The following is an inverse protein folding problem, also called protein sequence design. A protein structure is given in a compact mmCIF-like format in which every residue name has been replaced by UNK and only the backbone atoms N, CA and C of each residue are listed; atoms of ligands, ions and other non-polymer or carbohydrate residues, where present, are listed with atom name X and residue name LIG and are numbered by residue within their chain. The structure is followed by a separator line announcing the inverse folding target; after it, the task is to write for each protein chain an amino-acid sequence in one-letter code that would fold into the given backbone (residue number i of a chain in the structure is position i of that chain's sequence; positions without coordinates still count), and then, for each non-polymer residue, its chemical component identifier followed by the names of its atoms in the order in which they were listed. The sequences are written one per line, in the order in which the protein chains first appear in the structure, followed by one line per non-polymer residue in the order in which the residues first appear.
data_IF_495170507241
#
_entry.id   IF_495170507241
#
_cell.length_a   1.000
_cell.length_b   1.000
_cell.length_c   1.000
_cell.angle_alpha   90.00
_cell.angle_beta   90.00
_cell.angle_gamma   90.00
#
_symmetry.space_group_name_H-M   'P 1'
#
loop_
_entity.id
_entity.type
_entity.pdbx_description
1 polymer ?
#
# COMPACT_ATOMS: atom_id res chain seq x y z
N UNK A 1 -33.70 10.74 -21.66
CA UNK A 1 -32.54 11.99 -20.67
C UNK A 1 -33.04 11.56 -19.75
N UNK A 2 -32.32 11.26 -18.37
CA UNK A 2 -32.91 11.93 -17.06
C UNK A 2 -33.03 13.39 -16.65
N UNK A 3 -33.88 13.55 -16.28
CA UNK A 3 -34.06 15.43 -15.94
C UNK A 3 -33.14 15.29 -14.60
N UNK A 4 -33.14 16.78 -14.29
CA UNK A 4 -31.96 17.05 -13.14
C UNK A 4 -32.93 17.69 -12.32
N UNK A 5 -33.70 17.76 -11.43
CA UNK A 5 -34.34 18.44 -10.40
C UNK A 5 -33.77 19.22 -9.40
N UNK A 6 -33.45 20.72 -9.25
CA UNK A 6 -33.32 21.51 -8.24
C UNK A 6 -33.58 21.32 -6.98
N UNK A 7 -32.87 21.15 -5.90
CA UNK A 7 -33.52 21.42 -4.55
C UNK A 7 -35.02 22.18 -4.45
N UNK A 8 -34.57 23.37 -5.20
CA UNK A 8 -35.96 24.21 -5.03
C UNK A 8 -36.94 24.24 -5.79
N UNK A 9 -37.20 22.64 -6.69
CA UNK A 9 -38.43 22.46 -7.59
C UNK A 9 -38.79 21.39 -6.30
N UNK A 10 -38.18 20.67 -5.36
CA UNK A 10 -38.90 19.52 -4.45
C UNK A 10 -39.39 20.00 -3.87
N UNK A 11 -41.07 19.53 -3.64
CA UNK A 11 -41.93 19.92 -2.79
C UNK A 11 -41.53 19.82 -1.03
N UNK A 12 -41.71 21.27 -0.65
CA UNK A 12 -41.40 20.56 1.06
C UNK A 12 -42.24 19.38 1.63
N UNK A 13 -41.32 18.98 2.43
CA UNK A 13 -41.24 17.42 2.61
C UNK A 13 -41.28 16.29 1.79
N UNK A 14 -41.13 16.73 0.52
CA UNK A 14 -40.74 15.50 -0.30
C UNK A 14 -39.48 15.07 -0.45
N UNK A 15 -38.48 15.48 0.39
CA UNK A 15 -37.36 15.58 -0.07
C UNK A 15 -36.49 13.38 0.71
N UNK A 16 -37.36 13.73 1.18
CA UNK A 16 -37.09 11.63 1.61
C UNK A 16 -36.77 11.10 0.55
N UNK A 17 -38.65 11.00 0.21
CA UNK A 17 -39.22 10.19 -1.02
C UNK A 17 -38.75 10.17 -1.62
N UNK A 18 -37.82 11.64 -3.00
CA UNK A 18 -36.74 12.07 -3.61
C UNK A 18 -36.24 11.28 -4.01
N UNK A 19 -34.81 11.27 -2.39
CA UNK A 19 -33.77 11.26 -2.32
C UNK A 19 -33.64 9.16 -2.25
N UNK A 20 -35.09 8.55 -1.95
CA UNK A 20 -35.13 6.76 -1.80
C UNK A 20 -35.71 6.87 -3.23
N UNK A 21 -36.26 7.73 -3.88
CA UNK A 21 -36.62 7.05 -5.22
C UNK A 21 -35.24 7.08 -6.33
N UNK A 22 -34.39 8.43 -6.20
CA UNK A 22 -33.26 8.54 -6.59
C UNK A 22 -32.45 7.02 -6.61
N UNK A 23 -32.65 6.18 -5.57
CA UNK A 23 -31.29 5.13 -4.63
C UNK A 23 -31.89 4.07 -5.09
N UNK A 24 -33.74 3.74 -5.60
CA UNK A 24 -34.10 3.05 -5.99
C UNK A 24 -34.16 3.06 -7.75
N UNK A 25 -34.05 3.79 -8.34
CA UNK A 25 -34.24 4.56 -9.94
C UNK A 25 -32.57 3.83 -10.38
N UNK A 26 -31.95 3.55 -9.53
CA UNK A 26 -30.20 2.76 -10.09
C UNK A 26 -30.71 1.15 -9.84
N UNK A 27 -32.10 0.66 -9.09
CA UNK A 27 -32.39 -0.87 -9.79
C UNK A 27 -33.15 -0.91 -10.55
N UNK A 28 -33.91 -0.21 -11.15
CA UNK A 28 -34.64 0.04 -12.26
C UNK A 28 -34.50 1.05 -13.77
N UNK A 29 -33.30 1.24 -13.97
CA UNK A 29 -33.13 2.09 -14.89
C UNK A 29 -31.86 1.55 -15.51
N UNK A 30 -31.74 0.61 -16.44
CA UNK A 30 -30.30 0.25 -16.81
C UNK A 30 -28.89 0.40 -16.49
N UNK A 31 -28.38 0.02 -15.43
CA UNK A 31 -27.03 -0.31 -15.32
C UNK A 31 -26.54 -1.03 -16.45
N UNK A 32 -25.58 -0.50 -17.51
CA UNK A 32 -24.75 -1.00 -18.45
C UNK A 32 -23.77 -1.39 -17.69
N UNK A 33 -23.64 -3.02 -17.84
CA UNK A 33 -22.66 -3.51 -17.65
C UNK A 33 -21.43 -3.87 -18.43
N UNK A 34 -21.60 -2.86 -19.68
CA UNK A 34 -19.99 -2.30 -20.56
C UNK A 34 -19.18 -1.23 -19.91
N UNK A 35 -18.23 -0.89 -19.79
CA UNK A 35 -17.25 0.06 -19.98
C UNK A 35 -17.26 1.31 -20.76
N UNK A 36 -18.36 0.63 -21.61
CA UNK A 36 -18.36 2.15 -23.08
C UNK A 36 -19.50 2.88 -22.97
N UNK A 37 -20.54 1.57 -22.51
CA UNK A 37 -22.19 2.65 -21.95
C UNK A 37 -22.16 3.71 -21.01
N UNK A 38 -22.40 4.58 -20.94
CA UNK A 38 -22.88 5.67 -19.93
C UNK A 38 -24.25 5.54 -19.45
N UNK A 39 -24.43 4.79 -18.12
CA UNK A 39 -25.56 5.23 -17.47
C UNK A 39 -26.16 6.33 -17.55
N UNK A 40 -27.24 6.35 -17.68
CA UNK A 40 -28.67 7.58 -17.90
C UNK A 40 -27.84 8.33 -16.65
N UNK A 41 -28.28 7.74 -15.32
CA UNK A 41 -28.18 8.73 -14.09
C UNK A 41 -26.92 9.49 -13.86
N UNK A 42 -26.12 8.64 -13.90
CA UNK A 42 -24.61 9.25 -13.84
C UNK A 42 -24.30 10.44 -15.18
N UNK A 43 -24.83 10.14 -16.03
CA UNK A 43 -24.50 11.69 -17.39
C UNK A 43 -25.52 12.57 -16.56
N UNK A 44 -26.64 12.36 -16.12
CA UNK A 44 -27.41 13.17 -15.48
C UNK A 44 -26.33 14.24 -14.59
N UNK A 45 -25.82 12.99 -13.18
CA UNK A 45 -25.24 13.90 -12.30
C UNK A 45 -23.71 14.26 -12.76
N UNK A 46 -23.06 14.05 -13.65
CA UNK A 46 -22.57 14.96 -14.72
C UNK A 46 -22.83 15.79 -15.26
N UNK A 47 -23.91 16.26 -15.43
CA UNK A 47 -24.42 17.28 -16.49
C UNK A 47 -24.66 18.32 -15.18
N UNK A 48 -25.26 17.92 -14.36
CA UNK A 48 -25.77 18.86 -13.16
C UNK A 48 -24.58 19.73 -12.64
N UNK A 49 -23.93 19.05 -12.23
CA UNK A 49 -22.52 19.61 -11.72
C UNK A 49 -21.47 20.32 -12.79
N UNK A 50 -21.23 19.96 -13.78
CA UNK A 50 -20.60 20.37 -15.00
C UNK A 50 -21.01 22.13 -15.14
N UNK A 51 -22.34 22.20 -15.14
CA UNK A 51 -22.56 23.80 -14.90
C UNK A 51 -22.66 24.33 -14.04
N UNK A 52 -21.92 24.30 -13.16
CA UNK A 52 -22.17 24.84 -11.24
C UNK A 52 -20.68 25.18 -11.50
N UNK A 53 -19.79 24.38 -11.59
CA UNK A 53 -18.66 24.56 -11.59
C UNK A 53 -17.30 23.68 -12.44
N UNK A 54 -16.62 24.66 -12.59
CA UNK A 54 -15.01 24.12 -14.01
C UNK A 54 -14.30 22.88 -12.75
N UNK A 55 -13.90 22.95 -11.62
CA UNK A 55 -13.21 22.10 -10.87
C UNK A 55 -14.55 20.99 -9.98
N UNK A 56 -14.64 19.98 -9.86
CA UNK A 56 -15.32 18.68 -9.64
C UNK A 56 -14.70 17.83 -9.33
N UNK A 57 -14.79 17.47 -7.54
CA UNK A 57 -14.77 16.18 -6.95
C UNK A 57 -15.67 15.26 -6.53
N UNK A 58 -15.76 13.93 -7.82
CA UNK A 58 -16.49 12.78 -7.65
C UNK A 58 -15.63 11.43 -7.32
N UNK A 59 -16.40 10.59 -6.87
CA UNK A 59 -15.94 9.17 -6.61
C UNK A 59 -16.08 8.72 -7.93
N UNK A 60 -15.03 7.76 -7.99
CA UNK A 60 -15.11 6.63 -9.25
C UNK A 60 -16.45 5.99 -9.31
N UNK A 61 -17.10 6.25 -10.32
CA UNK A 61 -18.12 6.01 -10.80
C UNK A 61 -17.78 4.78 -11.95
N UNK A 62 -18.53 3.86 -12.13
CA UNK A 62 -18.46 2.82 -13.71
C UNK A 62 -18.36 4.00 -14.93
N UNK A 63 -17.45 4.34 -15.59
CA UNK A 63 -17.47 4.89 -16.72
C UNK A 63 -16.72 6.74 -16.68
N UNK A 64 -16.45 6.60 -15.22
CA UNK A 64 -16.04 7.97 -15.21
C UNK A 64 -15.03 8.84 -15.96
N UNK A 65 -14.27 7.56 -16.84
CA UNK A 65 -12.97 8.17 -17.65
C UNK A 65 -14.00 8.77 -18.86
N UNK A 66 -15.14 8.05 -19.65
CA UNK A 66 -16.20 8.43 -19.98
C UNK A 66 -17.05 9.80 -20.40
N UNK A 67 -17.14 9.37 -18.80
CA UNK A 67 -18.11 11.00 -18.92
C UNK A 67 -17.33 11.92 -18.25
N UNK A 68 -16.01 11.74 -17.71
CA UNK A 68 -15.49 12.73 -17.97
C UNK A 68 -14.34 13.74 -19.64
N UNK A 69 -14.10 12.95 -19.83
CA UNK A 69 -14.14 12.85 -21.40
C UNK A 69 -15.50 13.62 -22.27
N UNK A 70 -16.53 13.75 -21.80
CA UNK A 70 -17.83 13.81 -23.09
C UNK A 70 -17.76 15.69 -21.82
N UNK A 71 -17.73 15.46 -21.02
CA UNK A 71 -18.01 16.85 -20.12
C UNK A 71 -16.03 17.30 -19.76
N UNK A 72 -15.71 17.08 -21.03
CA UNK A 72 -14.14 17.73 -20.86
C UNK A 72 -13.20 19.56 -20.56
N UNK A 73 -14.52 20.41 -20.79
CA UNK A 73 -14.42 21.66 -20.17
C UNK A 73 -14.32 21.72 -18.41
N UNK A 74 -14.69 20.97 -17.86
CA UNK A 74 -14.09 20.51 -16.48
C UNK A 74 -13.32 19.69 -15.97
N UNK A 75 -12.83 20.18 -15.02
CA UNK A 75 -11.66 19.30 -14.26
C UNK A 75 -12.39 18.16 -13.31
N UNK A 76 -12.34 16.79 -13.66
CA UNK A 76 -12.86 16.10 -12.82
C UNK A 76 -12.09 15.72 -11.75
N UNK A 77 -11.86 15.79 -10.78
CA UNK A 77 -10.86 15.49 -9.74
C UNK A 77 -11.30 14.03 -8.82
N UNK A 78 -11.19 12.67 -10.02
CA UNK A 78 -11.66 11.44 -9.15
C UNK A 78 -10.75 10.53 -8.09
N UNK A 79 -11.84 10.34 -7.50
CA UNK A 79 -11.10 9.80 -5.68
C UNK A 79 -11.53 7.73 -5.98
N UNK A 80 -10.37 7.45 -6.74
CA UNK A 80 -9.88 5.99 -6.91
C UNK A 80 -10.15 5.24 -5.09
N UNK A 81 -10.94 4.41 -5.17
CA UNK A 81 -11.27 3.47 -4.22
C UNK A 81 -10.01 2.49 -4.11
N UNK A 82 -8.68 2.61 -3.10
CA UNK A 82 -7.63 2.19 -3.23
C UNK A 82 -8.11 0.96 -2.83
N UNK A 83 -8.95 -0.10 -1.86
CA UNK A 83 -9.56 -0.81 -1.59
C UNK A 83 -10.69 -1.64 -1.82
N UNK A 84 -10.95 -2.79 -1.61
CA UNK A 84 -12.41 -3.01 -2.09
C UNK A 84 -13.54 -3.30 -0.53
N UNK A 85 -13.91 -2.38 -0.57
CA UNK A 85 -15.26 -2.06 0.31
C UNK A 85 -16.29 -2.92 0.85
N UNK A 86 -16.62 -3.67 -0.23
CA UNK A 86 -17.45 -5.07 0.14
C UNK A 86 -18.60 -4.12 -0.84
N UNK A 87 -20.01 -6.02 -0.51
CA UNK A 87 -21.16 -5.43 -1.32
C UNK A 87 -21.85 -4.67 -0.06
N UNK A 88 -22.70 -3.73 -0.41
CA UNK A 88 -23.59 -3.08 0.73
C UNK A 88 -24.68 -4.02 1.70
N UNK A 89 -24.49 -5.62 1.29
CA UNK A 89 -25.24 -6.53 2.28
C UNK A 89 -24.11 -6.95 3.32
N UNK A 90 -22.91 -7.14 3.23
CA UNK A 90 -22.11 -7.60 3.62
C UNK A 90 -21.54 -6.58 5.01
N UNK A 91 -21.71 -5.11 5.50
CA UNK A 91 -21.19 -4.34 6.13
C UNK A 91 -21.37 -4.69 7.71
N UNK A 92 -20.53 -5.03 8.43
CA UNK A 92 -20.37 -4.24 10.06
C UNK A 92 -20.41 -3.10 9.88
N UNK A 93 -20.90 -2.34 11.11
CA UNK A 93 -20.32 -1.38 11.78
C UNK A 93 -18.42 -0.93 11.63
N UNK A 94 -18.12 -1.93 12.11
CA UNK A 94 -16.54 -1.11 12.22
C UNK A 94 -15.84 -1.36 10.52
N UNK A 95 -17.05 -2.28 9.14
CA UNK A 95 -16.60 -1.97 7.94
C UNK A 95 -16.64 -0.38 7.02
N UNK A 96 -17.96 -0.21 7.88
CA UNK A 96 -18.46 0.89 7.89
C UNK A 96 -17.48 2.40 7.83
N UNK A 97 -17.66 2.13 9.64
CA UNK A 97 -16.04 2.91 9.97
C UNK A 97 -14.97 3.05 9.01
N UNK A 98 -14.38 2.05 8.89
CA UNK A 98 -13.35 2.09 7.97
C UNK A 98 -13.54 2.31 6.73
N UNK A 99 -14.33 1.89 6.13
CA UNK A 99 -14.88 2.65 4.39
C UNK A 99 -15.18 4.15 4.33
N UNK A 100 -15.21 4.39 5.43
CA UNK A 100 -15.60 5.76 5.69
C UNK A 100 -14.31 6.19 5.80
N UNK A 101 -13.51 6.23 6.39
CA UNK A 101 -12.16 6.21 7.07
C UNK A 101 -11.14 6.07 5.50
N UNK A 102 -11.25 5.19 5.05
CA UNK A 102 -10.62 4.99 3.70
C UNK A 102 -11.25 6.27 2.48
N UNK A 103 -12.06 6.08 2.34
CA UNK A 103 -13.08 7.36 1.44
C UNK A 103 -12.34 9.18 1.72
N UNK A 104 -12.39 9.47 3.22
CA UNK A 104 -11.55 10.84 3.79
C UNK A 104 -10.34 10.59 2.82
N UNK A 105 -9.65 9.53 3.66
CA UNK A 105 -7.88 9.34 2.93
C UNK A 105 -7.74 9.36 1.70
N UNK A 106 -8.38 9.18 0.90
CA UNK A 106 -7.94 8.50 -0.67
C UNK A 106 -8.42 10.03 -1.29
N UNK A 107 -9.48 10.71 -0.41
CA UNK A 107 -9.81 11.73 -1.23
C UNK A 107 -8.46 13.33 -0.67
N UNK A 108 -8.15 12.92 0.50
CA UNK A 108 -6.56 13.82 0.92
C UNK A 108 -5.36 13.17 -0.40
N UNK A 109 -5.28 11.63 -0.72
CA UNK A 109 -4.45 11.54 -1.74
C UNK A 109 -4.93 12.35 -3.02
N UNK A 110 -5.88 12.29 -3.21
CA UNK A 110 -6.20 13.18 -4.38
C UNK A 110 -6.02 14.47 -4.27
N UNK A 111 -6.06 15.23 -3.16
CA UNK A 111 -5.61 16.36 -3.04
C UNK A 111 -4.25 16.75 -2.89
N UNK A 112 -3.30 15.45 -2.57
CA UNK A 112 -1.50 15.61 -3.31
C UNK A 112 -1.56 16.05 -1.43
N UNK A 113 -2.56 16.23 -0.46
CA UNK A 113 -2.13 16.05 1.06
C UNK A 113 -1.39 14.87 1.43
N UNK A 114 -1.60 13.74 1.07
CA UNK A 114 -1.49 12.76 1.44
C UNK A 114 -0.46 11.97 0.52
N UNK A 115 0.84 10.95 0.37
CA UNK A 115 1.58 10.39 0.02
C UNK A 115 1.72 9.11 0.23
N UNK A 116 2.37 8.32 -0.95
CA UNK A 116 2.26 6.73 -0.76
C UNK A 116 1.20 6.31 -1.78
N UNK A 117 1.72 4.79 -2.29
CA UNK A 117 1.14 4.25 -2.92
C UNK A 117 -0.09 3.59 -2.47
N UNK A 118 0.23 2.30 -1.34
CA UNK A 118 -1.04 1.78 -0.67
C UNK A 118 -1.34 2.59 0.68
N UNK A 119 -0.37 2.92 1.45
CA UNK A 119 -0.61 4.06 2.86
C UNK A 119 -0.93 5.84 2.23
N UNK A 120 -0.96 6.15 3.71
CA UNK A 120 -1.33 7.33 3.48
C UNK A 120 -0.85 8.06 4.48
N UNK A 121 0.07 8.59 3.93
CA UNK A 121 1.57 9.49 4.42
C UNK A 121 1.57 10.74 4.14
N UNK A 122 1.65 11.72 5.65
CA UNK A 122 1.63 13.30 5.59
C UNK A 122 3.06 13.33 5.84
N UNK A 123 3.56 13.82 4.36
CA UNK A 123 4.67 14.70 4.24
C UNK A 123 5.35 15.64 4.97
N UNK A 124 4.05 16.49 5.34
CA UNK A 124 4.32 17.86 6.04
C UNK A 124 4.28 17.45 7.75
N UNK A 125 4.30 16.02 7.82
CA UNK A 125 4.26 15.78 9.50
C UNK A 125 5.70 15.20 10.08
N UNK A 126 6.07 15.17 10.89
CA UNK A 126 7.75 14.36 11.71
C UNK A 126 8.00 13.95 10.63
N UNK A 127 8.88 14.20 10.48
CA UNK A 127 9.80 13.13 9.46
C UNK A 127 11.48 13.07 9.92
N UNK A 128 11.80 13.32 10.93
CA UNK A 128 13.39 13.02 11.57
C UNK A 128 13.74 11.98 11.29
N UNK A 129 13.28 10.98 11.61
CA UNK A 129 13.64 9.04 11.33
C UNK A 129 13.58 8.97 10.08
N UNK A 130 12.46 9.23 9.07
CA UNK A 130 12.33 9.64 7.69
C UNK A 130 13.80 9.82 6.98
N UNK A 131 13.88 11.30 7.01
CA UNK A 131 15.28 11.82 7.05
C UNK A 131 16.75 11.27 7.19
N UNK A 132 16.88 10.73 8.65
CA UNK A 132 17.69 9.86 9.20
C UNK A 132 17.70 8.72 8.07
N UNK A 133 16.68 7.64 7.82
CA UNK A 133 16.49 6.40 7.04
C UNK A 133 16.97 7.04 5.86
N UNK A 134 16.27 8.03 4.67
CA UNK A 134 17.05 8.00 3.70
C UNK A 134 18.46 8.63 3.46
N UNK A 135 18.98 8.99 4.68
CA UNK A 135 20.39 9.60 4.44
C UNK A 135 20.98 8.08 4.40
N UNK A 136 21.02 7.43 5.65
CA UNK A 136 21.61 6.21 5.72
C UNK A 136 21.53 4.87 4.67
N UNK A 137 20.02 5.04 4.36
CA UNK A 137 19.43 3.87 4.05
C UNK A 137 20.20 3.34 2.41
N UNK A 138 20.85 1.87 2.29
CA UNK A 138 22.20 1.58 1.30
C UNK A 138 23.49 2.00 1.95
N UNK A 139 23.66 2.43 3.27
CA UNK A 139 24.85 2.68 3.40
C UNK A 139 25.70 1.25 3.47
N UNK A 140 26.94 0.98 3.46
CA UNK A 140 27.93 0.39 3.91
C UNK A 140 27.64 -0.44 5.60
N UNK A 141 27.74 -1.58 5.54
CA UNK A 141 27.22 -2.05 7.44
C UNK A 141 28.03 -2.50 7.80
N UNK A 142 28.51 -3.74 7.67
CA UNK A 142 29.42 -4.90 7.76
C UNK A 142 29.95 -5.49 6.26
N UNK A 143 31.48 -6.17 6.32
CA UNK A 143 31.99 -6.70 4.94
C UNK A 143 30.47 -7.97 4.79
N UNK A 144 30.47 -8.45 5.79
CA UNK A 144 29.71 -9.84 5.96
C UNK A 144 27.88 -9.12 5.40
N UNK A 145 27.42 -8.52 6.07
CA UNK A 145 26.17 -7.89 5.61
C UNK A 145 26.25 -8.08 4.04
N UNK A 146 27.01 -6.79 3.82
CA UNK A 146 27.03 -5.87 2.55
C UNK A 146 27.39 -7.25 1.41
N UNK A 147 28.08 -8.16 1.44
CA UNK A 147 28.24 -9.14 0.57
C UNK A 147 26.89 -10.24 0.86
N UNK A 148 26.19 -10.46 2.02
CA UNK A 148 24.69 -10.76 1.56
C UNK A 148 23.55 -9.94 0.86
N UNK A 149 24.19 -8.52 1.15
CA UNK A 149 22.90 -7.81 0.21
C UNK A 149 22.87 -7.83 -1.07
N UNK A 150 24.52 -7.76 -1.30
CA UNK A 150 25.31 -8.07 -2.38
C UNK A 150 24.67 -9.18 -3.64
N UNK A 151 24.33 -10.42 -2.88
CA UNK A 151 23.93 -11.43 -3.34
C UNK A 151 22.56 -11.44 -3.75
N UNK A 152 21.76 -10.68 -2.46
CA UNK A 152 20.41 -10.15 -2.54
C UNK A 152 19.67 -9.67 -3.54
N UNK A 153 20.70 -8.61 -4.08
CA UNK A 153 20.23 -7.60 -5.18
C UNK A 153 20.59 -7.64 -6.01
N UNK A 154 21.84 -9.17 -6.43
CA UNK A 154 22.42 -9.34 -7.53
C UNK A 154 23.92 -8.08 -7.67
N UNK A 155 24.40 -7.39 -6.97
CA UNK A 155 25.63 -6.71 -7.07
C UNK A 155 26.91 -7.34 -6.86
N UNK A 156 27.76 -6.83 -7.63
CA UNK A 156 29.31 -7.34 -6.99
C UNK A 156 29.64 -6.04 -6.28
N UNK A 157 29.56 -4.78 -6.43
CA UNK A 157 30.13 -3.59 -5.50
C UNK A 157 29.06 -3.43 -4.97
N UNK A 158 29.19 -3.47 -3.45
CA UNK A 158 28.18 -2.81 -1.94
C UNK A 158 28.98 -1.68 -1.19
N UNK A 159 30.20 -1.49 -1.76
CA UNK A 159 30.92 -0.40 -0.79
C UNK A 159 30.41 0.89 -1.58
N UNK A 160 29.98 1.24 -2.88
CA UNK A 160 29.35 2.18 -3.12
C UNK A 160 27.56 1.99 -2.71
N UNK A 161 27.17 2.87 -2.03
CA UNK A 161 25.39 3.64 -1.44
C UNK A 161 24.77 3.31 -2.78
N UNK A 162 25.59 3.47 -3.68
CA UNK A 162 24.48 4.10 -4.99
C UNK A 162 24.02 2.76 -5.63
N UNK A 163 25.09 1.69 -6.00
CA UNK A 163 24.82 0.66 -6.32
C UNK A 163 23.74 -0.06 -5.84
N UNK A 164 24.14 -0.36 -4.28
CA UNK A 164 23.00 -0.82 -3.44
C UNK A 164 21.62 -0.19 -3.47
N UNK A 165 21.69 0.62 -3.62
CA UNK A 165 20.47 1.95 -4.10
C UNK A 165 19.74 1.60 -5.39
N UNK A 166 20.61 1.14 -6.70
CA UNK A 166 20.06 0.72 -7.79
C UNK A 166 19.41 -0.80 -7.66
N UNK A 167 20.21 -1.46 -6.90
CA UNK A 167 19.79 -3.16 -6.53
C UNK A 167 17.91 -2.90 -5.91
N UNK A 168 18.30 -2.19 -5.65
CA UNK A 168 17.00 -2.10 -4.50
C UNK A 168 15.59 -1.60 -5.15
N UNK A 169 16.14 -0.48 -6.16
CA UNK A 169 15.00 0.53 -7.12
C UNK A 169 14.91 -0.49 -8.43
N UNK A 170 15.81 -1.41 -8.65
CA UNK A 170 14.95 -2.38 -9.75
C UNK A 170 14.06 -3.48 -9.19
N UNK A 171 14.23 -4.18 -7.73
CA UNK A 171 13.36 -4.51 -6.76
C UNK A 171 12.35 -3.94 -7.32
N UNK A 172 11.95 -2.60 -6.19
CA UNK A 172 11.12 -2.25 -6.10
C UNK A 172 10.22 -1.76 -7.35
N UNK A 173 10.53 -1.93 -8.55
CA UNK A 173 9.88 -1.55 -9.54
C UNK A 173 9.29 -2.67 -10.25
N UNK A 174 9.31 -4.09 -9.97
CA UNK A 174 8.36 -5.03 -9.78
C UNK A 174 7.55 -5.10 -9.26
N UNK A 175 7.32 -4.51 -7.15
CA UNK A 175 6.66 -4.76 -6.66
C UNK A 175 5.27 -4.08 -6.59
N UNK A 176 3.96 -4.33 -6.45
CA UNK A 176 3.23 -3.37 -6.58
C UNK A 176 3.04 -2.46 -5.97
N UNK A 177 3.65 -2.27 -4.88
CA UNK A 177 3.72 -0.69 -3.91
C UNK A 177 4.90 0.74 -5.05
N UNK A 178 5.45 -0.11 -5.99
CA UNK A 178 5.90 0.95 -6.98
C UNK A 178 5.52 2.26 -6.77
N UNK A 179 6.66 3.63 -6.51
CA UNK A 179 5.97 4.84 -5.93
C UNK A 179 7.37 5.60 -7.06
N UNK A 180 7.00 6.80 -7.22
CA UNK A 180 8.22 7.63 -7.66
C UNK A 180 9.66 7.74 -6.60
N UNK A 181 8.69 7.48 -5.32
CA UNK A 181 9.88 7.84 -4.03
C UNK A 181 10.26 6.42 -3.30
N UNK A 182 11.07 6.03 -3.60
CA UNK A 182 12.21 4.48 -4.03
C UNK A 182 12.07 4.46 -2.10
N UNK A 183 12.53 5.44 -0.75
CA UNK A 183 12.28 5.56 0.06
C UNK A 183 10.83 4.93 0.70
N UNK A 184 9.78 5.64 0.10
CA UNK A 184 8.08 5.51 0.55
C UNK A 184 7.85 3.84 -0.22
N UNK A 185 8.48 3.47 -0.89
CA UNK A 185 7.80 2.55 -1.79
C UNK A 185 8.57 1.16 -0.92
N UNK A 186 9.93 1.48 -0.29
CA UNK A 186 10.45 0.46 0.45
C UNK A 186 9.91 0.12 1.97
N UNK A 187 9.45 1.38 2.24
CA UNK A 187 8.59 1.67 3.92
C UNK A 187 7.28 0.93 3.28
N UNK A 188 6.05 0.95 2.70
CA UNK A 188 5.32 0.76 2.25
C UNK A 188 5.08 -0.65 1.95
N UNK A 189 5.96 -1.54 1.68
CA UNK A 189 6.22 -2.89 1.44
C UNK A 189 6.96 -3.59 2.56
N UNK A 190 7.55 -3.14 3.61
CA UNK A 190 7.95 -3.47 4.62
C UNK A 190 6.73 -3.50 5.52
N UNK A 191 5.85 -2.14 5.62
CA UNK A 191 4.68 -2.20 6.21
C UNK A 191 3.38 -3.41 6.11
N UNK A 192 3.63 -3.47 4.70
CA UNK A 192 2.33 -4.74 4.38
C UNK A 192 2.82 -6.09 4.82
N UNK A 193 4.14 -6.07 4.38
CA UNK A 193 4.45 -7.76 4.84
C UNK A 193 4.59 -8.06 6.52
N UNK A 194 4.56 -6.79 7.12
CA UNK A 194 4.30 -6.82 8.79
C UNK A 194 2.77 -6.60 8.55
N UNK A 195 2.00 -6.39 7.85
CA UNK A 195 0.59 -6.31 8.52
C UNK A 195 -0.07 -5.16 9.04
N UNK A 196 0.90 -4.15 9.31
CA UNK A 196 0.40 -3.04 9.10
C UNK A 196 -0.70 -1.97 8.83
N UNK A 197 -1.52 -1.68 9.60
CA UNK A 197 -2.72 -1.31 8.94
C UNK A 197 -2.74 -0.69 7.89
N UNK A 198 -3.57 -0.22 6.83
CA UNK A 198 -3.44 0.53 5.83
C UNK A 198 -4.50 1.90 6.10
N UNK A 199 -5.31 1.61 6.86
CA UNK A 199 -6.26 2.64 6.98
C UNK A 199 -6.22 3.90 8.23
N UNK A 200 -4.95 4.18 7.85
CA UNK A 200 -4.41 5.13 8.90
C UNK A 200 -3.94 6.16 8.20
N UNK A 201 -3.67 7.39 8.92
CA UNK A 201 -2.92 8.96 8.40
C UNK A 201 -1.68 8.37 9.20
N UNK A 202 -0.36 8.48 8.36
CA UNK A 202 0.73 8.27 9.31
C UNK A 202 1.61 9.63 8.96
N UNK A 203 2.32 9.69 10.01
CA UNK A 203 3.48 10.87 9.42
C UNK A 203 5.24 9.89 9.40
N UNK A 204 5.70 10.00 8.32
CA UNK A 204 6.94 9.03 8.10
C UNK A 204 7.79 8.01 9.27
N UNK A 205 7.68 9.37 10.08
CA UNK A 205 7.89 8.40 11.20
C UNK A 205 7.47 7.79 12.24
N UNK A 206 5.93 7.86 12.09
CA UNK A 206 5.55 7.10 12.80
C UNK A 206 4.81 6.13 12.06
N UNK A 207 4.81 5.95 11.00
CA UNK A 207 5.15 4.49 9.95
C UNK A 207 6.63 3.61 9.90
N UNK A 208 7.30 4.59 10.47
CA UNK A 208 9.07 3.77 10.76
C UNK A 208 8.90 3.16 11.93
N UNK A 209 8.31 3.67 13.09
CA UNK A 209 7.91 3.28 14.13
C UNK A 209 7.20 1.81 14.40
N UNK A 210 6.15 1.96 13.60
CA UNK A 210 5.23 0.25 13.83
C UNK A 210 5.97 -0.56 13.03
N UNK A 211 7.10 -0.15 11.89
CA UNK A 211 7.68 -1.15 11.42
C UNK A 211 8.75 -1.81 12.61
N UNK A 212 9.45 -0.85 12.90
CA UNK A 212 10.08 -1.20 13.93
C UNK A 212 9.74 -2.03 15.07
N UNK A 213 8.55 -1.51 15.77
CA UNK A 213 8.04 -2.14 16.75
C UNK A 213 7.26 -3.78 16.53
N UNK A 214 6.47 -3.72 15.64
CA UNK A 214 5.76 -5.31 14.76
C UNK A 214 7.15 -5.98 14.60
N UNK A 215 8.20 -5.82 13.89
CA UNK A 215 9.62 -6.41 13.60
C UNK A 215 10.13 -7.04 14.45
N UNK A 216 10.27 -5.94 15.47
CA UNK A 216 10.78 -6.52 16.63
C UNK A 216 9.91 -7.51 17.55
N UNK A 217 8.65 -7.21 18.02
CA UNK A 217 7.77 -8.00 18.39
C UNK A 217 7.88 -9.61 17.76
N UNK A 218 7.99 -9.59 16.45
CA UNK A 218 7.84 -10.80 16.04
C UNK A 218 9.19 -11.65 16.36
N UNK A 219 10.18 -10.81 16.51
CA UNK A 219 11.90 -11.40 17.03
C UNK A 219 11.68 -12.36 17.90
N UNK A 220 11.49 -10.98 19.00
CA UNK A 220 11.01 -11.34 20.83
C UNK A 220 10.37 -12.24 20.80
N UNK A 221 9.21 -12.62 20.53
CA UNK A 221 8.18 -14.23 20.43
C UNK A 221 8.78 -15.01 20.03
N UNK A 222 9.77 -15.41 18.95
CA UNK A 222 10.29 -16.35 18.50
C UNK A 222 11.98 -16.33 18.60
N UNK A 223 12.38 -15.43 20.13
CA UNK A 223 13.94 -15.58 20.15
C UNK A 223 14.67 -16.85 20.84
N UNK A 224 13.91 -17.76 21.34
CA UNK A 224 14.29 -19.16 21.87
C UNK A 224 14.63 -19.75 20.51
N UNK A 225 13.55 -20.13 19.42
CA UNK A 225 13.96 -20.93 18.49
C UNK A 225 15.16 -20.04 17.36
N UNK A 226 15.58 -18.88 17.88
CA UNK A 226 16.13 -18.25 16.68
C UNK A 226 17.68 -18.31 17.50
N UNK A 227 17.68 -18.98 18.83
CA UNK A 227 19.01 -18.90 19.40
C UNK A 227 19.27 -20.25 19.33
N UNK A 228 18.68 -21.25 18.31
CA UNK A 228 19.06 -22.45 18.01
C UNK A 228 19.46 -22.34 17.08
N UNK A 229 21.38 -22.60 16.51
CA UNK A 229 21.93 -22.68 15.20
C UNK A 229 21.03 -23.81 14.32
N UNK A 230 20.64 -24.94 15.01
CA UNK A 230 20.18 -26.35 14.24
C UNK A 230 18.67 -25.80 13.56
N UNK A 231 18.21 -25.05 14.24
CA UNK A 231 16.85 -24.44 13.86
C UNK A 231 16.81 -23.44 12.63
N UNK A 232 17.96 -22.77 13.00
CA UNK A 232 18.05 -21.68 11.56
C UNK A 232 18.25 -22.66 10.39
N UNK A 233 19.35 -23.70 10.65
CA UNK A 233 19.82 -24.34 9.10
C UNK A 233 18.62 -25.29 8.80
N UNK A 234 17.69 -25.86 9.47
CA UNK A 234 16.36 -26.41 9.03
C UNK A 234 15.81 -25.49 8.50
N UNK A 235 15.41 -24.60 9.04
CA UNK A 235 14.14 -23.80 8.22
C UNK A 235 15.16 -23.27 6.87
N UNK A 236 16.19 -23.35 6.94
CA UNK A 236 16.46 -22.61 5.50
C UNK A 236 16.40 -23.97 4.37
N UNK A 237 16.43 -25.04 4.95
CA UNK A 237 16.75 -26.42 4.31
C UNK A 237 15.16 -26.43 3.50
N UNK A 238 14.22 -26.07 4.41
CA UNK A 238 13.34 -26.39 3.54
C UNK A 238 12.35 -27.98 4.25
N UNK A 239 12.66 -28.41 4.98
CA UNK A 239 12.42 -29.84 5.49
C UNK A 239 11.57 -29.55 6.95
N UNK A 240 10.38 -30.94 6.39
CA UNK A 240 8.93 -30.42 6.66
C UNK A 240 8.65 -30.48 8.28
N UNK A 241 9.86 -31.18 9.01
CA UNK A 241 9.89 -30.47 10.25
C UNK A 241 10.29 -29.47 10.53
N UNK A 242 9.74 -28.01 10.51
CA UNK A 242 10.08 -26.81 10.77
C UNK A 242 9.77 -27.05 12.57
N UNK A 243 11.01 -26.12 12.89
CA UNK A 243 11.07 -25.78 14.50
C UNK A 243 9.42 -24.66 14.52
N UNK A 244 9.02 -24.73 16.01
CA UNK A 244 7.70 -23.74 16.34
C UNK A 244 8.06 -22.13 15.67
N UNK A 245 8.48 -21.90 15.09
CA UNK A 245 8.36 -20.57 14.51
C UNK A 245 6.74 -20.24 14.22
N UNK A 246 6.42 -19.32 14.96
CA UNK A 246 5.10 -18.47 14.74
C UNK A 246 5.08 -17.58 13.55
N UNK A 247 4.51 -17.54 12.69
CA UNK A 247 5.35 -16.29 11.46
C UNK A 247 6.49 -16.43 10.57
N UNK A 248 6.85 -17.84 9.99
CA UNK A 248 7.74 -18.09 9.30
C UNK A 248 7.83 -17.45 7.75
N UNK A 249 6.40 -16.55 7.80
CA UNK A 249 6.36 -15.72 6.43
C UNK A 249 6.97 -14.21 6.59
N UNK A 250 7.16 -14.03 7.84
CA UNK A 250 7.33 -12.84 8.21
C UNK A 250 9.10 -12.28 7.61
N UNK A 251 8.85 -10.98 7.25
CA UNK A 251 10.15 -10.07 6.99
C UNK A 251 11.37 -10.43 8.03
N UNK A 252 10.58 -9.86 8.86
CA UNK A 252 11.64 -10.01 10.36
C UNK A 252 12.38 -11.56 10.82
N UNK A 253 11.56 -12.55 10.62
CA UNK A 253 12.00 -14.15 10.31
C UNK A 253 13.13 -14.23 9.51
N UNK A 254 12.68 -13.93 7.96
CA UNK A 254 13.68 -14.17 7.22
C UNK A 254 15.31 -12.95 6.94
N UNK A 255 14.68 -12.14 7.54
CA UNK A 255 15.71 -11.66 8.03
C UNK A 255 16.49 -11.75 9.10
N UNK A 256 16.37 -12.67 10.09
CA UNK A 256 17.32 -13.28 10.66
C UNK A 256 17.78 -14.04 10.20
N UNK A 257 17.58 -15.00 9.24
CA UNK A 257 17.71 -16.37 8.45
C UNK A 257 18.76 -15.61 7.91
N UNK A 258 18.15 -14.79 7.02
CA UNK A 258 19.23 -13.95 5.95
C UNK A 258 20.25 -13.60 6.46
N UNK A 259 20.37 -12.96 7.88
CA UNK A 259 21.68 -12.48 8.54
C UNK A 259 22.81 -13.72 9.19
N UNK A 260 22.32 -15.02 9.75
CA UNK A 260 22.70 -15.89 10.30
C UNK A 260 23.20 -16.97 9.16
N UNK A 261 22.65 -16.57 7.59
CA UNK A 261 23.26 -17.75 6.76
C UNK A 261 25.09 -17.76 6.12
N UNK A 262 25.14 -18.59 6.38
CA UNK A 262 26.83 -18.65 5.69
C UNK A 262 26.64 -18.36 3.58
N UNK A 263 27.49 -17.50 3.86
CA UNK A 263 27.11 -16.41 2.63
C UNK A 263 27.92 -17.13 1.95
N UNK A 264 28.74 -18.02 1.05
CA UNK A 264 29.10 -19.23 0.24
C UNK A 264 28.25 -20.70 0.37
N UNK A 265 27.18 -20.67 0.69
CA UNK A 265 26.14 -22.12 0.89
C UNK A 265 25.15 -22.11 -0.39
N UNK A 266 24.97 -22.91 -0.94
CA UNK A 266 24.20 -23.20 -2.23
C UNK A 266 22.68 -23.51 -1.21
N UNK A 267 22.56 -23.50 -0.27
CA UNK A 267 21.36 -23.35 0.78
C UNK A 267 20.72 -21.56 1.19
N UNK A 268 22.03 -20.99 0.79
CA UNK A 268 21.49 -19.42 0.54
C UNK A 268 21.28 -18.77 -0.14
N UNK A 269 22.08 -19.07 -1.19
CA UNK A 269 21.56 -19.20 -2.75
C UNK A 269 20.26 -19.36 -3.19
N UNK A 270 19.83 -20.59 -2.85
CA UNK A 270 18.08 -21.38 -3.12
C UNK A 270 17.29 -20.54 -2.34
N UNK A 271 17.60 -20.33 -1.04
CA UNK A 271 16.79 -19.17 0.15
C UNK A 271 16.57 -17.83 -0.59
N UNK A 272 17.74 -17.26 -0.86
CA UNK A 272 17.51 -16.08 -1.99
C UNK A 272 16.57 -16.03 -3.26
N UNK A 273 16.57 -16.87 -3.44
CA UNK A 273 16.03 -17.69 -5.22
C UNK A 273 14.47 -17.63 -4.96
N UNK A 274 14.22 -18.06 -3.99
CA UNK A 274 12.51 -18.75 -3.42
C UNK A 274 12.02 -17.07 -3.32
N UNK A 275 12.43 -15.83 -3.00
CA UNK A 275 12.05 -15.23 -1.88
C UNK A 275 11.32 -14.15 -3.37
N UNK A 276 10.25 -13.65 -3.33
CA UNK A 276 9.89 -12.47 -4.07
C UNK A 276 10.19 -11.41 -3.74
N UNK A 277 10.05 -10.59 -4.98
CA UNK A 277 10.93 -9.02 -4.66
C UNK A 277 10.60 -8.55 -3.49
N UNK A 278 9.28 -8.46 -3.17
CA UNK A 278 8.61 -7.59 -2.40
C UNK A 278 9.36 -8.32 -0.71
N UNK A 279 9.35 -9.21 -0.56
CA UNK A 279 10.11 -10.13 0.56
C UNK A 279 11.94 -9.45 0.88
N UNK A 280 12.90 -9.20 -0.79
CA UNK A 280 14.04 -9.19 -0.32
C UNK A 280 13.87 -7.81 -0.20
N UNK A 281 12.94 -6.60 -0.60
CA UNK A 281 12.84 -5.42 -0.25
C UNK A 281 12.52 -4.96 1.20
N UNK A 282 11.94 -5.82 1.47
CA UNK A 282 11.16 -6.02 3.06
C UNK A 282 12.49 -5.97 3.92
N UNK A 283 13.41 -7.37 3.55
CA UNK A 283 14.51 -7.08 4.75
C UNK A 283 15.76 -6.26 4.55
N UNK A 284 15.97 -6.20 3.30
CA UNK A 284 16.50 -4.92 3.32
C UNK A 284 16.61 -3.29 4.28
N UNK A 285 15.45 -2.97 4.14
CA UNK A 285 14.57 -2.18 4.83
C UNK A 285 14.50 -2.25 6.20
N UNK A 286 14.56 -3.37 6.75
CA UNK A 286 14.68 -3.96 8.24
C UNK A 286 15.58 -4.03 8.84
N UNK A 287 17.39 -4.15 7.76
CA UNK A 287 18.42 -4.35 7.84
C UNK A 287 18.94 -2.90 8.40
N UNK A 288 18.37 -2.29 7.00
CA UNK A 288 18.37 -0.55 7.86
C UNK A 288 18.04 0.25 9.07
N UNK A 289 16.86 -0.45 9.68
CA UNK A 289 16.19 0.12 10.44
C UNK A 289 16.50 -0.26 11.37
N UNK A 290 16.70 -1.53 11.99
CA UNK A 290 17.59 -2.46 13.09
C UNK A 290 18.75 -2.53 13.35
N UNK A 291 19.74 -2.47 12.81
CA UNK A 291 21.02 -2.94 13.05
C UNK A 291 21.63 -1.89 12.67
N UNK A 292 21.71 -1.14 12.02
CA UNK A 292 22.27 0.21 11.11
C UNK A 292 21.88 1.48 12.55
#
# INVERSE_FOLDING_TARGET
SAVVLPLSEIPSGQLIDTLEFGLLAYLFFYISSDEHEINILDDAAYRAVSKKSKTILTPRLLNSNTLASKYSKNEFLIVENSEYLGFSYTHTFESMKRNIQIGLLDTLKTFKILSGKEYYIDMNASSSLYEWFKKYFCISVTDDINQKIGRLLNIHNTEIQSNILKGVEVLTNSTRYKNSNIFLCTLETCAALLYIERAKRYSPDALINEIIICANNIIQKNYAAIRDDENIFKAMSGKSELPSFTDESSPAINMVYFLCAPVNSNIFMQFINNMKPEMKVAIVALIYLLIY
#
